data_IF_333736963701
#
_entry.id   IF_333736963701
#
_cell.length_a   1.000
_cell.length_b   1.000
_cell.length_c   1.000
_cell.angle_alpha   90.00
_cell.angle_beta   90.00
_cell.angle_gamma   90.00
#
_symmetry.space_group_name_H-M   'P 1'
#
loop_
_entity.id
_entity.type
_entity.pdbx_description
1 polymer ?
#
# COMPACT_ATOMS: atom_id res chain seq x y z
N UNK A 1 30.10 34.50 -2.11
CA UNK A 1 30.13 32.88 -1.46
C UNK A 1 28.95 31.61 -2.01
N UNK A 2 29.52 30.95 -2.77
CA UNK A 2 28.76 29.97 -3.16
C UNK A 2 27.70 29.50 -3.14
N UNK A 3 26.72 29.61 -4.38
CA UNK A 3 26.54 28.32 -5.36
C UNK A 3 26.56 27.19 -5.43
N UNK A 4 25.89 26.77 -5.87
CA UNK A 4 25.82 25.01 -5.81
C UNK A 4 25.53 24.18 -4.49
N UNK A 5 24.94 22.88 -5.00
CA UNK A 5 24.08 22.32 -6.38
C UNK A 5 22.80 21.37 -5.43
N UNK A 6 21.61 20.71 -6.11
CA UNK A 6 21.50 19.59 -7.15
C UNK A 6 21.34 18.39 -6.73
N UNK A 7 20.10 18.10 -6.36
CA UNK A 7 20.04 16.07 -6.73
C UNK A 7 18.13 16.56 -7.26
N UNK A 8 18.02 16.66 -8.27
CA UNK A 8 18.07 16.23 -9.18
C UNK A 8 17.53 14.64 -8.75
N UNK A 9 16.10 14.70 -9.06
CA UNK A 9 15.28 12.89 -9.54
C UNK A 9 14.76 13.93 -10.92
N UNK A 10 15.08 13.85 -12.04
CA UNK A 10 15.20 13.91 -13.62
C UNK A 10 14.38 12.10 -13.24
N UNK A 11 13.37 11.41 -13.47
CA UNK A 11 13.07 10.20 -13.52
C UNK A 11 12.02 10.12 -14.37
N UNK A 12 12.56 10.25 -16.64
CA UNK A 12 11.41 9.58 -17.32
C UNK A 12 10.20 10.76 -17.35
N UNK A 13 10.78 11.32 -18.68
CA UNK A 13 9.91 12.23 -19.51
C UNK A 13 9.56 11.19 -20.36
N UNK A 14 8.27 10.36 -19.95
CA UNK A 14 7.44 9.91 -20.61
C UNK A 14 6.99 10.93 -21.34
N UNK A 15 6.80 11.30 -22.74
CA UNK A 15 5.96 12.35 -22.96
C UNK A 15 4.73 12.12 -23.35
N UNK A 16 4.09 11.83 -21.93
CA UNK A 16 2.57 12.50 -21.83
C UNK A 16 1.81 12.96 -23.16
N UNK A 17 1.30 11.71 -23.43
CA UNK A 17 0.74 12.51 -25.34
C UNK A 17 -0.56 13.32 -24.70
N UNK A 18 -1.15 13.21 -23.65
CA UNK A 18 -2.51 13.65 -22.87
C UNK A 18 -2.30 14.74 -21.91
N UNK A 19 -0.86 15.46 -21.87
CA UNK A 19 -0.86 16.02 -20.87
C UNK A 19 -1.54 17.85 -21.32
N UNK A 20 -1.98 18.26 -22.11
CA UNK A 20 -2.69 19.34 -22.74
C UNK A 20 -4.18 19.19 -22.18
N UNK A 21 -4.48 17.72 -23.04
CA UNK A 21 -5.99 17.87 -22.56
C UNK A 21 -6.33 17.42 -21.06
N UNK A 22 -5.58 17.27 -20.45
CA UNK A 22 -5.72 17.00 -18.65
C UNK A 22 -5.90 18.20 -18.19
N UNK A 23 -4.40 18.93 -18.62
CA UNK A 23 -4.93 20.26 -18.31
C UNK A 23 -6.05 21.41 -18.68
N UNK A 24 -6.49 21.13 -20.05
CA UNK A 24 -7.90 21.39 -20.70
C UNK A 24 -9.06 21.16 -19.29
N UNK A 25 -9.34 19.81 -19.52
CA UNK A 25 -10.34 19.00 -18.12
C UNK A 25 -10.40 20.05 -17.11
N UNK A 26 -9.05 20.24 -16.57
CA UNK A 26 -8.81 20.44 -15.53
C UNK A 26 -9.10 22.18 -15.15
N UNK A 27 -8.88 22.72 -16.43
CA UNK A 27 -9.51 24.11 -16.10
C UNK A 27 -10.79 24.17 -16.33
N UNK A 28 -11.17 23.41 -17.45
CA UNK A 28 -12.72 23.89 -17.31
C UNK A 28 -13.71 23.36 -16.65
N UNK A 29 -13.17 21.94 -15.45
CA UNK A 29 -13.52 21.65 -14.30
C UNK A 29 -13.59 22.65 -13.34
N UNK A 30 -12.55 23.21 -12.97
CA UNK A 30 -12.81 24.53 -12.34
C UNK A 30 -12.94 25.40 -12.21
N UNK A 31 -13.56 26.02 -13.87
CA UNK A 31 -14.24 26.94 -14.12
C UNK A 31 -15.78 26.72 -13.67
N UNK A 32 -16.50 25.52 -14.03
CA UNK A 32 -17.68 24.83 -13.60
C UNK A 32 -17.85 24.44 -12.05
N UNK A 33 -16.76 24.69 -11.28
CA UNK A 33 -16.40 24.33 -9.84
C UNK A 33 -17.05 22.97 -9.53
N UNK A 34 -16.72 21.89 -10.29
CA UNK A 34 -16.34 20.78 -10.55
C UNK A 34 -15.33 19.82 -10.20
N UNK A 35 -14.16 20.77 -10.49
CA UNK A 35 -13.29 20.16 -10.01
C UNK A 35 -13.00 19.76 -8.72
N UNK A 36 -13.10 18.59 -7.93
CA UNK A 36 -12.41 18.84 -6.67
C UNK A 36 -11.15 18.10 -6.67
N UNK A 37 -10.20 18.51 -6.28
CA UNK A 37 -8.59 18.06 -5.91
C UNK A 37 -9.06 15.96 -5.61
N UNK A 38 -8.62 15.37 -5.49
CA UNK A 38 -8.57 14.66 -5.24
C UNK A 38 -7.85 14.38 -3.81
N UNK A 39 -9.29 14.16 -2.56
CA UNK A 39 -8.77 14.30 -1.45
C UNK A 39 -7.02 13.19 -1.12
N UNK A 40 -6.21 14.30 -0.63
CA UNK A 40 -4.85 13.82 -0.45
C UNK A 40 -5.05 12.38 0.74
N UNK A 41 -5.35 10.99 -0.01
CA UNK A 41 -5.82 10.01 0.95
C UNK A 41 -4.13 10.29 1.98
N UNK A 42 -4.58 10.77 3.02
CA UNK A 42 -3.01 10.43 4.57
C UNK A 42 -3.83 9.10 4.55
N UNK A 43 -2.79 8.82 4.54
CA UNK A 43 -2.80 7.02 4.70
C UNK A 43 -3.17 6.79 6.32
N UNK A 44 -3.26 7.59 6.71
CA UNK A 44 -4.53 7.20 8.03
C UNK A 44 -5.33 6.56 8.01
N UNK A 45 -5.99 5.96 6.89
CA UNK A 45 -6.49 4.86 6.53
C UNK A 45 -6.13 3.66 6.60
N UNK A 46 -4.56 3.47 7.33
CA UNK A 46 -4.39 2.49 7.57
C UNK A 46 -4.89 0.97 7.69
N UNK A 47 -4.34 0.36 7.13
CA UNK A 47 -5.05 -1.23 7.34
C UNK A 47 -5.09 -1.37 8.04
N UNK A 48 -6.62 -2.38 8.52
CA UNK A 48 -6.70 -2.35 10.14
C UNK A 48 -5.81 -3.40 10.26
N UNK A 49 -5.06 -3.84 10.25
CA UNK A 49 -3.70 -4.93 10.06
C UNK A 49 -2.35 -4.02 9.79
N UNK A 50 -1.58 -3.95 11.13
CA UNK A 50 -0.81 -3.35 11.47
C UNK A 50 1.08 -3.85 10.60
N UNK A 51 0.48 -5.31 10.21
CA UNK A 51 1.49 -6.19 9.65
C UNK A 51 1.39 -5.77 8.02
N UNK A 52 0.45 -5.40 7.38
CA UNK A 52 0.31 -5.38 6.48
C UNK A 52 0.42 -4.05 5.53
N UNK A 53 2.00 -4.13 5.29
CA UNK A 53 2.41 -2.91 4.56
C UNK A 53 2.40 -3.22 3.13
N UNK A 54 3.28 -2.14 2.67
CA UNK A 54 3.07 -1.77 1.23
C UNK A 54 3.63 -3.09 0.37
N UNK A 55 4.55 -3.70 0.75
CA UNK A 55 4.74 -5.13 0.01
C UNK A 55 3.66 -6.26 0.17
N UNK A 56 2.82 -6.44 0.76
CA UNK A 56 1.77 -7.20 1.23
C UNK A 56 0.46 -6.56 -0.13
N UNK A 57 0.55 -5.42 0.10
CA UNK A 57 -0.49 -4.15 -1.37
C UNK A 57 0.35 -4.84 -2.68
N UNK A 58 1.56 -4.50 -2.84
CA UNK A 58 2.23 -4.63 -4.13
C UNK A 58 2.08 -6.14 -4.49
N UNK A 59 2.53 -6.95 -3.67
CA UNK A 59 2.20 -8.30 -4.20
C UNK A 59 0.58 -9.16 -4.52
N UNK A 60 -0.19 -8.24 -3.65
CA UNK A 60 -2.02 -8.69 -3.44
C UNK A 60 -2.27 -7.88 -5.76
N UNK A 61 -1.86 -6.71 -5.53
CA UNK A 61 -1.56 -6.07 -6.49
C UNK A 61 -1.40 -6.66 -7.82
N UNK A 62 -0.02 -7.56 -7.83
CA UNK A 62 0.26 -8.46 -9.03
C UNK A 62 -0.11 -9.45 -9.26
N UNK A 63 -1.27 -10.56 -8.06
CA UNK A 63 -1.62 -11.13 -8.11
C UNK A 63 -3.06 -10.75 -8.59
N UNK A 64 -3.50 -9.70 -8.66
CA UNK A 64 -4.82 -9.53 -9.14
C UNK A 64 -4.63 -9.23 -10.72
N UNK A 65 -3.54 -8.66 -10.82
CA UNK A 65 -3.37 -8.03 -12.65
C UNK A 65 -3.23 -9.25 -12.95
N UNK A 66 -2.11 -10.30 -12.82
CA UNK A 66 -2.48 -12.25 -13.61
C UNK A 66 -3.62 -12.32 -13.64
N UNK A 67 -4.63 -12.64 -12.26
CA UNK A 67 -5.61 -13.07 -12.65
C UNK A 67 -6.85 -12.01 -13.92
N UNK A 68 -6.38 -10.81 -14.06
CA UNK A 68 -7.16 -10.10 -14.65
C UNK A 68 -7.03 -10.64 -16.12
N UNK A 69 -5.77 -11.00 -16.15
CA UNK A 69 -5.14 -11.37 -17.63
C UNK A 69 -5.70 -12.72 -18.11
N UNK A 70 -5.36 -13.40 -16.80
CA UNK A 70 -6.31 -14.74 -16.90
C UNK A 70 -7.43 -14.77 -17.63
N UNK A 71 -8.30 -13.76 -16.76
CA UNK A 71 -9.75 -13.99 -17.44
C UNK A 71 -9.79 -13.36 -18.88
N UNK A 72 -9.14 -12.13 -19.03
CA UNK A 72 -9.38 -11.65 -19.97
C UNK A 72 -8.83 -12.60 -21.34
N UNK A 73 -7.72 -13.59 -21.31
CA UNK A 73 -7.21 -14.70 -22.30
C UNK A 73 -7.97 -16.16 -22.25
N UNK A 74 -9.16 -15.96 -21.62
CA UNK A 74 -9.83 -17.59 -21.22
C UNK A 74 -8.87 -18.51 -20.45
N UNK A 75 -8.41 -18.27 -19.47
CA UNK A 75 -7.81 -19.22 -19.03
C UNK A 75 -6.65 -20.36 -19.35
N UNK A 76 -6.05 -19.99 -20.40
CA UNK A 76 -4.67 -20.47 -20.93
C UNK A 76 -3.79 -20.69 -20.09
N UNK A 77 -3.03 -21.89 -19.91
CA UNK A 77 -2.03 -22.36 -19.19
C UNK A 77 -0.90 -21.58 -19.11
N UNK A 78 -0.13 -20.94 -19.61
CA UNK A 78 0.43 -19.56 -19.23
C UNK A 78 0.08 -18.99 -18.27
N UNK A 79 -0.63 -18.32 -18.40
CA UNK A 79 -1.51 -17.43 -17.87
C UNK A 79 -1.98 -17.75 -16.38
N UNK A 80 -2.28 -19.00 -16.62
CA UNK A 80 -2.87 -19.91 -15.05
C UNK A 80 -1.54 -20.11 -14.31
N UNK A 81 -0.40 -20.62 -15.03
CA UNK A 81 0.93 -20.73 -13.99
C UNK A 81 1.37 -19.22 -13.28
N UNK A 82 1.58 -18.45 -14.66
CA UNK A 82 1.70 -17.27 -14.12
C UNK A 82 0.48 -16.91 -12.69
N UNK A 83 -0.40 -17.12 -12.44
CA UNK A 83 -1.28 -16.49 -11.61
C UNK A 83 -1.07 -17.15 -10.64
N UNK A 84 -0.89 -18.77 -10.48
CA UNK A 84 -0.65 -19.35 -9.43
C UNK A 84 0.89 -18.93 -8.90
N UNK A 85 1.28 -19.17 -9.24
CA UNK A 85 2.78 -18.56 -8.66
C UNK A 85 2.72 -16.71 -8.31
N UNK A 86 2.35 -16.29 -8.41
CA UNK A 86 1.65 -14.77 -7.68
C UNK A 86 1.22 -15.30 -6.75
N UNK A 87 -0.42 -16.06 -6.62
CA UNK A 87 -1.07 -15.97 -5.89
C UNK A 87 -0.03 -17.31 -4.40
N UNK A 88 0.69 -17.27 -5.17
CA UNK A 88 1.20 -18.56 -3.68
C UNK A 88 2.18 -17.80 -2.91
N UNK A 89 3.13 -16.80 -3.34
CA UNK A 89 4.02 -15.69 -3.29
C UNK A 89 3.32 -14.79 -2.36
N UNK A 90 1.74 -14.18 -2.84
CA UNK A 90 1.36 -13.18 -1.79
C UNK A 90 0.55 -13.83 -0.39
N UNK A 91 0.23 -15.49 -0.80
CA UNK A 91 -0.48 -16.47 0.45
C UNK A 91 0.98 -16.46 1.46
N UNK A 92 2.01 -16.77 0.84
CA UNK A 92 3.46 -16.75 1.72
C UNK A 92 3.54 -15.77 2.32
N UNK A 93 3.94 -14.98 1.66
CA UNK A 93 4.36 -13.27 2.10
C UNK A 93 3.41 -13.01 3.20
N UNK A 94 2.29 -13.25 3.05
CA UNK A 94 0.94 -12.75 4.24
C UNK A 94 0.89 -13.54 5.17
N UNK A 95 1.07 -14.71 4.72
CA UNK A 95 1.18 -15.51 6.43
C UNK A 95 2.52 -15.27 7.08
N UNK A 96 3.96 -15.14 6.22
CA UNK A 96 4.95 -14.61 7.05
C UNK A 96 4.77 -13.45 7.80
N UNK A 97 4.53 -12.63 7.23
CA UNK A 97 4.05 -11.27 8.42
C UNK A 97 2.93 -11.19 9.36
N UNK A 98 2.23 -11.96 9.14
CA UNK A 98 1.18 -12.27 9.92
C UNK A 98 2.07 -13.17 11.26
N UNK A 99 2.39 -14.24 11.24
CA UNK A 99 3.40 -14.86 11.71
C UNK A 99 4.20 -14.22 12.79
N UNK A 100 5.33 -13.43 12.33
CA UNK A 100 6.32 -12.43 12.52
C UNK A 100 5.91 -11.42 13.62
N UNK A 101 4.60 -10.60 12.93
CA UNK A 101 3.53 -9.69 13.95
C UNK A 101 3.60 -10.89 15.58
N UNK A 102 2.87 -11.52 15.35
CA UNK A 102 2.51 -12.46 16.49
C UNK A 102 3.67 -12.63 16.80
N UNK A 103 4.74 -13.24 16.66
CA UNK A 103 5.91 -13.65 17.25
C UNK A 103 6.21 -12.58 18.05
N UNK A 104 6.83 -11.34 17.70
CA UNK A 104 7.22 -9.98 18.49
C UNK A 104 6.19 -9.19 19.17
N UNK A 105 4.69 -9.80 19.15
CA UNK A 105 3.59 -9.06 20.23
C UNK A 105 3.95 -10.12 21.40
N UNK A 106 4.07 -11.66 21.26
CA UNK A 106 3.80 -12.19 22.13
C UNK A 106 5.32 -12.09 23.00
N UNK A 107 6.75 -11.73 22.54
CA UNK A 107 8.10 -11.87 22.99
C UNK A 107 7.85 -10.38 23.66
N UNK A 108 6.68 -9.29 23.31
CA UNK A 108 7.24 -8.24 23.94
C UNK A 108 6.30 -8.00 25.29
N UNK A 109 5.12 -8.76 25.06
CA UNK A 109 4.15 -9.25 26.26
C UNK A 109 4.94 -9.89 27.25
N UNK A 110 5.50 -10.97 26.80
CA UNK A 110 6.72 -11.90 27.89
C UNK A 110 7.96 -11.35 28.72
N UNK A 111 8.43 -10.60 27.68
CA UNK A 111 9.87 -9.14 28.22
C UNK A 111 9.46 -8.17 29.49
N UNK A 112 7.98 -7.93 29.14
CA UNK A 112 7.73 -6.93 29.95
C UNK A 112 7.49 -7.67 31.80
N UNK A 113 8.62 -6.32 32.29
CA UNK A 113 8.82 -6.56 33.26
C UNK A 113 8.15 -5.72 34.05
N UNK A 114 7.24 -5.14 33.94
CA UNK A 114 6.54 -3.64 35.06
C UNK A 114 5.18 -3.82 34.19
N UNK A 115 4.24 -3.62 35.10
CA UNK A 115 2.65 -3.29 34.66
C UNK A 115 2.36 -2.01 33.32
N UNK A 116 3.35 -1.20 33.64
CA UNK A 116 3.37 -0.03 32.62
C UNK A 116 3.77 -0.42 31.46
N UNK A 117 4.74 -1.35 31.39
CA UNK A 117 5.08 -1.33 29.96
C UNK A 117 4.27 -3.07 29.42
N UNK A 118 3.59 -3.43 30.52
CA UNK A 118 2.70 -4.58 30.26
C UNK A 118 1.58 -3.84 29.42
N UNK A 119 0.99 -2.48 29.85
CA UNK A 119 -0.37 -2.36 29.92
C UNK A 119 0.17 -1.02 28.13
N UNK A 120 1.59 -0.59 27.90
CA UNK A 120 1.62 0.07 26.74
C UNK A 120 1.89 -0.95 26.02
N UNK A 121 2.64 -2.53 25.73
CA UNK A 121 2.27 -3.30 24.95
C UNK A 121 0.88 -3.81 24.20
N UNK A 122 0.41 -3.78 25.56
CA UNK A 122 -1.53 -3.79 24.90
C UNK A 122 -2.53 -2.93 24.31
N UNK A 123 -1.60 -1.82 24.58
CA UNK A 123 -2.44 -0.71 23.81
C UNK A 123 -1.99 -0.41 22.09
N UNK A 124 -0.93 -1.03 21.64
CA UNK A 124 -0.49 -1.34 20.34
C UNK A 124 -1.10 -2.32 19.86
N UNK A 125 -1.61 -3.05 20.33
CA UNK A 125 -2.35 -4.42 19.88
C UNK A 125 -4.51 -3.67 19.45
N UNK A 126 -4.60 -2.88 21.13
CA UNK A 126 -6.08 -2.78 21.10
C UNK A 126 -5.89 -1.34 19.80
N UNK A 127 -5.93 -1.35 19.06
CA UNK A 127 -6.29 -0.09 17.42
C UNK A 127 -7.54 1.07 18.44
N UNK A 128 -7.03 2.22 17.68
CA UNK A 128 -7.48 3.55 18.23
C UNK A 128 -9.01 3.14 19.01
N UNK A 129 -8.75 3.37 20.15
CA UNK A 129 -10.00 2.95 20.96
C UNK A 129 -10.99 4.63 20.60
N UNK A 130 -11.67 4.62 19.37
CA UNK A 130 -12.86 6.03 19.71
C UNK A 130 -13.22 6.46 21.17
N UNK A 131 -12.37 7.23 21.46
CA UNK A 131 -13.25 7.98 22.70
C UNK A 131 -14.41 8.43 22.06
N UNK A 132 -15.37 8.53 22.40
CA UNK A 132 -16.60 8.83 21.67
C UNK A 132 -16.87 10.49 22.83
#
# INVERSE_FOLDING_TARGET
MISQKLLSSEAATSDDPYRFIREKIKECAVALGMYRPAKVLTVEGGSHKPWYDHECRSSKYEMNRALRKLKQRGFKQPFLGSYVTKRNLYRSLKKKKEIAHHARSRETMSSSRNSKDFWAAVRQFRGPTKRG
#
